data_IF_969003516650
#
_entry.id   IF_969003516650
#
_cell.length_a   1.000
_cell.length_b   1.000
_cell.length_c   1.000
_cell.angle_alpha   90.00
_cell.angle_beta   90.00
_cell.angle_gamma   90.00
#
_symmetry.space_group_name_H-M   'P 1'
#
loop_
_entity.id
_entity.type
_entity.pdbx_description
1 polymer ?
#
# COMPACT_ATOMS: atom_id res chain seq x y z
N UNK A 1 54.17 -15.61 -5.98
CA UNK A 1 53.80 -16.73 -5.07
C UNK A 1 52.11 -17.56 -5.69
N UNK A 2 52.09 -18.82 -6.10
CA UNK A 2 50.97 -19.66 -6.39
C UNK A 2 50.13 -20.28 -5.13
N UNK A 3 49.12 -19.56 -5.15
CA UNK A 3 47.72 -20.09 -4.16
C UNK A 3 47.00 -21.21 -4.76
N UNK A 4 47.27 -22.79 -4.51
CA UNK A 4 46.39 -23.85 -5.02
C UNK A 4 45.47 -23.80 -4.18
N UNK A 5 44.30 -23.56 -4.29
CA UNK A 5 42.99 -23.63 -3.70
C UNK A 5 42.94 -25.40 -4.17
N UNK A 6 41.97 -26.10 -3.03
CA UNK A 6 41.53 -27.40 -3.88
C UNK A 6 40.37 -27.39 -4.42
N UNK A 7 40.39 -28.12 -5.23
CA UNK A 7 38.92 -27.99 -6.32
C UNK A 7 37.42 -28.04 -5.24
N UNK A 8 37.46 -28.95 -4.53
CA UNK A 8 36.25 -28.70 -3.30
C UNK A 8 35.82 -27.48 -2.75
N UNK A 9 37.23 -26.70 -2.45
CA UNK A 9 36.74 -25.13 -1.97
C UNK A 9 36.45 -24.16 -2.94
N UNK A 10 36.66 -24.83 -4.47
CA UNK A 10 36.15 -23.96 -5.44
C UNK A 10 34.67 -23.68 -5.75
N UNK A 11 34.27 -25.28 -5.57
CA UNK A 11 32.44 -25.61 -5.26
C UNK A 11 32.05 -24.79 -4.16
N UNK A 12 32.69 -25.04 -2.91
CA UNK A 12 32.22 -24.53 -1.60
C UNK A 12 31.80 -23.09 -1.70
N UNK A 13 32.72 -22.41 -2.63
CA UNK A 13 32.46 -20.52 -3.13
C UNK A 13 31.78 -20.38 -3.96
N UNK A 14 31.52 -21.44 -4.92
CA UNK A 14 30.48 -21.56 -6.38
C UNK A 14 28.92 -21.41 -5.32
N UNK A 15 28.55 -22.22 -4.92
CA UNK A 15 27.12 -22.19 -3.90
C UNK A 15 26.68 -20.95 -3.30
N UNK A 16 28.37 -20.37 -2.57
CA UNK A 16 27.91 -19.12 -1.96
C UNK A 16 28.14 -17.53 -2.84
N UNK A 17 28.22 -18.20 -4.32
CA UNK A 17 28.09 -16.75 -5.01
C UNK A 17 26.46 -16.76 -5.77
N UNK A 18 25.97 -17.89 -5.29
CA UNK A 18 24.76 -18.22 -5.71
C UNK A 18 23.29 -17.68 -4.68
N UNK A 19 23.63 -17.18 -3.51
CA UNK A 19 22.68 -17.01 -2.35
C UNK A 19 22.30 -15.44 -2.66
N UNK A 20 22.15 -14.99 -3.48
CA UNK A 20 21.69 -13.26 -3.64
C UNK A 20 20.21 -13.03 -3.65
N UNK A 21 19.99 -12.29 -2.16
CA UNK A 21 18.40 -12.11 -2.26
C UNK A 21 17.76 -11.00 -3.16
N UNK A 22 17.74 -11.44 -4.00
CA UNK A 22 16.52 -10.52 -4.85
C UNK A 22 15.18 -10.43 -4.46
N UNK A 23 15.20 -8.87 -3.69
CA UNK A 23 14.50 -8.25 -3.37
C UNK A 23 12.81 -8.35 -4.53
N UNK A 24 11.70 -8.31 -4.71
CA UNK A 24 11.06 -7.92 -5.24
C UNK A 24 10.17 -6.80 -4.61
N UNK A 25 10.44 -5.50 -5.13
CA UNK A 25 10.01 -4.14 -4.46
C UNK A 25 9.09 -4.19 -5.50
N UNK A 26 7.26 -4.40 -5.50
CA UNK A 26 6.48 -4.18 -6.32
C UNK A 26 6.22 -2.37 -6.11
N UNK A 27 6.56 -1.79 -7.49
CA UNK A 27 6.31 0.04 -7.63
C UNK A 27 4.89 0.61 -6.51
N UNK A 28 4.95 1.05 -6.08
CA UNK A 28 4.18 1.59 -4.83
C UNK A 28 3.27 2.60 -5.82
N UNK A 29 2.61 2.01 -6.96
CA UNK A 29 1.93 2.78 -7.62
C UNK A 29 0.47 2.20 -8.10
N UNK A 30 -0.55 3.25 -8.60
CA UNK A 30 -1.53 3.23 -9.00
C UNK A 30 -2.23 3.72 -10.27
N UNK A 31 -1.69 2.59 -11.74
CA UNK A 31 -2.29 2.71 -13.03
C UNK A 31 -3.33 3.75 -13.48
N UNK A 32 -3.74 4.90 -14.01
CA UNK A 32 -4.66 5.62 -14.39
C UNK A 32 -4.67 6.01 -15.64
N UNK A 33 -5.87 6.36 -16.17
CA UNK A 33 -6.10 6.34 -17.85
C UNK A 33 -7.17 7.30 -17.85
N UNK A 34 -7.08 8.57 -18.02
CA UNK A 34 -8.24 9.00 -18.99
C UNK A 34 -8.22 10.01 -20.05
N UNK A 35 -9.46 10.56 -20.56
CA UNK A 35 -9.69 10.91 -21.65
C UNK A 35 -9.85 12.89 -21.51
N UNK A 36 -8.83 13.87 -22.02
CA UNK A 36 -9.08 15.06 -21.83
C UNK A 36 -10.38 15.50 -22.73
N UNK A 37 -10.91 16.54 -22.64
CA UNK A 37 -12.13 16.77 -23.71
C UNK A 37 -11.91 18.66 -22.95
N UNK A 38 -12.58 19.34 -24.02
CA UNK A 38 -12.60 21.12 -23.79
C UNK A 38 -14.09 20.75 -23.28
N UNK A 39 -14.72 21.98 -22.99
CA UNK A 39 -16.16 22.58 -22.53
C UNK A 39 -17.19 22.26 -23.41
N UNK A 40 -16.37 22.07 -25.11
CA UNK A 40 -17.53 21.80 -25.80
C UNK A 40 -17.87 20.36 -26.06
N UNK A 41 -17.09 19.13 -25.08
CA UNK A 41 -17.20 18.14 -25.63
C UNK A 41 -15.96 17.59 -26.07
N UNK A 42 -15.23 18.71 -27.10
CA UNK A 42 -14.09 17.82 -28.00
C UNK A 42 -12.87 17.01 -27.41
N UNK A 43 -12.33 16.62 -27.90
CA UNK A 43 -11.28 15.67 -27.50
C UNK A 43 -10.13 16.78 -27.29
N UNK A 44 -9.22 16.81 -26.53
CA UNK A 44 -7.92 17.77 -26.25
C UNK A 44 -6.78 16.96 -27.07
N UNK A 45 -6.79 16.55 -28.07
CA UNK A 45 -5.43 16.09 -29.09
C UNK A 45 -4.02 16.79 -29.11
N UNK A 46 -2.75 16.14 -28.70
CA UNK A 46 -1.48 16.41 -28.63
C UNK A 46 -1.39 17.59 -26.90
N UNK A 47 -1.85 17.78 -26.52
CA UNK A 47 -2.44 19.02 -25.40
C UNK A 47 -1.53 18.84 -24.50
N UNK A 48 -0.50 19.97 -23.63
CA UNK A 48 -0.24 19.60 -22.63
C UNK A 48 -0.58 19.87 -21.31
N UNK A 49 -1.63 19.29 -20.73
CA UNK A 49 -2.42 19.18 -19.18
C UNK A 49 -1.29 18.96 -18.05
N UNK A 50 -1.64 19.70 -17.31
CA UNK A 50 -1.38 19.35 -15.76
C UNK A 50 -2.30 18.78 -15.02
N UNK A 51 -1.84 18.05 -14.22
CA UNK A 51 -2.62 17.42 -13.55
C UNK A 51 -2.07 17.22 -12.08
N UNK A 52 -3.17 16.95 -10.96
CA UNK A 52 -3.48 17.53 -9.75
C UNK A 52 -4.06 15.95 -9.39
N UNK A 53 -3.64 15.44 -8.53
CA UNK A 53 -4.23 14.14 -8.00
C UNK A 53 -4.15 14.42 -6.27
N UNK A 54 -5.32 14.11 -5.80
CA UNK A 54 -5.79 14.47 -4.45
C UNK A 54 -6.11 12.81 -3.73
N UNK A 55 -5.88 12.31 -2.96
CA UNK A 55 -6.39 11.15 -2.12
C UNK A 55 -7.14 11.58 -0.67
N UNK A 56 -8.53 11.69 -0.80
CA UNK A 56 -8.87 11.90 0.93
C UNK A 56 -9.49 10.32 1.53
N UNK A 57 -9.47 10.86 2.80
CA UNK A 57 -9.98 9.84 3.72
C UNK A 57 -11.68 10.39 4.09
N UNK A 58 -12.38 10.41 3.40
CA UNK A 58 -14.08 10.58 3.46
C UNK A 58 -13.94 11.38 2.06
N UNK A 59 -15.57 11.47 1.89
CA UNK A 59 -15.81 11.90 0.86
C UNK A 59 -15.67 13.29 1.05
N UNK A 60 -15.00 14.03 0.01
CA UNK A 60 -14.00 15.46 0.15
C UNK A 60 -15.41 16.45 -0.11
N UNK A 61 -16.98 16.02 -0.84
CA UNK A 61 -17.68 17.21 -0.61
C UNK A 61 -18.49 17.12 0.88
N UNK A 62 -18.01 15.84 1.56
CA UNK A 62 -18.68 16.05 2.73
C UNK A 62 -17.39 16.62 3.99
N UNK A 63 -16.63 17.04 3.51
CA UNK A 63 -15.36 17.60 4.58
C UNK A 63 -14.31 16.54 5.19
N UNK A 64 -14.09 15.02 3.94
CA UNK A 64 -13.31 14.41 4.05
C UNK A 64 -11.70 15.05 4.10
N UNK A 65 -10.85 14.26 5.00
CA UNK A 65 -9.39 14.80 5.18
C UNK A 65 -8.73 14.34 3.93
N UNK A 66 -7.81 15.43 3.11
CA UNK A 66 -6.71 15.41 2.43
C UNK A 66 -5.66 14.70 3.12
N UNK A 67 -5.54 13.43 2.75
CA UNK A 67 -4.16 12.86 3.08
C UNK A 67 -2.47 12.30 1.88
N UNK A 68 -2.99 12.35 0.74
CA UNK A 68 -2.33 12.63 -0.66
C UNK A 68 -2.06 13.69 -1.76
N UNK A 69 -1.23 14.33 -2.06
CA UNK A 69 -1.45 15.07 -3.25
C UNK A 69 -0.06 15.05 -4.13
N UNK A 70 -0.14 14.38 -5.31
CA UNK A 70 1.01 14.58 -6.44
C UNK A 70 0.17 15.50 -7.58
N UNK A 71 1.22 15.90 -8.26
CA UNK A 71 1.30 16.40 -9.77
C UNK A 71 2.21 15.83 -10.77
N UNK A 72 1.02 15.29 -11.93
CA UNK A 72 2.05 15.41 -13.29
C UNK A 72 1.92 16.26 -14.22
N UNK A 73 3.04 16.08 -15.39
CA UNK A 73 2.65 17.42 -16.49
C UNK A 73 2.92 16.60 -17.74
N UNK A 74 1.75 16.34 -18.31
CA UNK A 74 1.55 15.39 -19.27
C UNK A 74 1.11 15.74 -20.54
N UNK A 75 1.22 14.87 -21.70
CA UNK A 75 0.73 15.02 -23.25
C UNK A 75 -0.21 14.34 -23.86
N UNK A 76 -1.60 15.05 -23.90
CA UNK A 76 -2.36 13.61 -24.53
C UNK A 76 -2.37 13.04 -25.79
N UNK A 77 -2.47 12.00 -26.02
CA UNK A 77 -2.50 11.76 -27.47
C UNK A 77 -3.17 12.21 -28.29
N UNK A 78 -3.24 11.46 -29.78
CA UNK A 78 -4.05 11.81 -30.91
C UNK A 78 -5.79 11.96 -30.33
N UNK A 79 -6.13 10.53 -29.25
CA UNK A 79 -7.77 10.99 -28.43
C UNK A 79 -7.74 11.78 -28.00
N UNK A 80 -6.83 12.13 -27.27
CA UNK A 80 -7.02 13.21 -25.82
C UNK A 80 -6.78 12.21 -24.55
N UNK A 81 -5.86 11.13 -25.11
CA UNK A 81 -5.77 10.09 -23.94
C UNK A 81 -4.67 10.45 -23.31
N UNK A 82 -4.56 10.13 -21.68
CA UNK A 82 -3.43 10.43 -21.23
C UNK A 82 -3.25 9.37 -20.20
N UNK A 83 -1.66 8.48 -20.09
CA UNK A 83 -1.87 7.02 -19.18
C UNK A 83 -0.85 7.67 -18.77
N UNK A 84 -0.77 7.69 -17.02
CA UNK A 84 -0.19 7.55 -15.85
C UNK A 84 -0.18 6.84 -14.78
N UNK A 85 1.16 6.87 -13.86
CA UNK A 85 0.88 6.13 -12.48
C UNK A 85 0.71 6.91 -11.44
N UNK A 86 -0.53 6.91 -10.90
CA UNK A 86 -0.57 7.79 -9.55
C UNK A 86 0.46 7.02 -8.22
N UNK A 87 1.30 8.26 -7.76
CA UNK A 87 2.77 7.35 -6.72
C UNK A 87 3.98 7.69 -7.23
N UNK A 88 4.39 7.79 -8.58
CA UNK A 88 5.18 8.28 -9.23
C UNK A 88 5.22 9.36 -9.45
N UNK A 89 4.07 10.03 -9.21
CA UNK A 89 4.31 11.78 -9.88
C UNK A 89 5.23 12.81 -8.71
N UNK A 90 5.25 14.03 -8.95
CA UNK A 90 5.89 14.70 -8.24
C UNK A 90 4.93 15.37 -6.66
N UNK A 91 5.06 14.36 -5.62
CA UNK A 91 4.67 14.86 -4.59
C UNK A 91 4.54 16.02 -3.70
N UNK A 92 2.97 16.45 -3.36
CA UNK A 92 3.11 18.14 -2.98
C UNK A 92 2.60 17.45 -1.01
N UNK A 93 2.28 16.30 -1.03
CA UNK A 93 2.02 16.01 0.45
C UNK A 93 3.05 15.88 1.19
N UNK A 94 3.00 15.75 2.53
CA UNK A 94 4.50 15.53 3.51
C UNK A 94 3.94 13.97 3.47
N UNK A 95 2.95 13.29 3.47
CA UNK A 95 3.31 11.51 3.33
C UNK A 95 3.69 11.31 2.15
N UNK A 96 3.93 9.85 2.10
CA UNK A 96 3.62 9.18 0.84
C UNK A 96 2.66 8.36 0.32
N UNK A 97 2.53 7.79 -0.53
CA UNK A 97 1.53 6.84 -0.67
C UNK A 97 1.42 5.36 -0.10
N UNK A 98 2.79 5.61 0.17
CA UNK A 98 2.85 3.99 1.19
C UNK A 98 2.23 4.25 2.61
N UNK A 99 2.08 5.63 3.41
CA UNK A 99 2.36 6.11 4.56
C UNK A 99 0.41 6.22 5.12
N UNK A 100 -0.06 5.74 3.96
CA UNK A 100 -1.70 5.92 3.83
C UNK A 100 -2.19 4.87 4.68
N UNK A 101 -2.95 4.72 5.89
CA UNK A 101 -3.56 3.80 7.16
C UNK A 101 -4.55 3.28 5.68
N UNK A 102 -4.57 2.11 4.78
CA UNK A 102 -5.36 1.94 3.61
C UNK A 102 -6.87 0.62 4.30
N UNK A 103 -6.63 0.55 5.72
CA UNK A 103 -7.80 -0.17 6.48
C UNK A 103 -8.23 0.77 7.16
N UNK A 104 -8.05 1.59 7.47
CA UNK A 104 -8.71 2.63 8.40
C UNK A 104 -9.63 3.74 7.71
N UNK A 105 -10.75 3.42 6.39
CA UNK A 105 -11.61 4.34 6.28
C UNK A 105 -12.26 4.61 4.50
N UNK A 106 -12.83 5.23 4.23
CA UNK A 106 -13.46 5.26 2.89
C UNK A 106 -12.70 6.13 2.16
N UNK A 107 -11.59 5.48 1.21
CA UNK A 107 -10.63 6.37 0.56
C UNK A 107 -11.33 6.66 -0.84
N UNK A 108 -11.25 8.14 -1.20
CA UNK A 108 -11.89 9.32 -2.47
C UNK A 108 -10.30 9.36 -3.47
N UNK A 109 -10.32 9.26 -4.75
CA UNK A 109 -9.66 9.58 -5.40
C UNK A 109 -10.47 11.33 -6.42
N UNK A 110 -9.69 11.91 -6.43
CA UNK A 110 -10.42 13.43 -6.69
C UNK A 110 -9.10 13.60 -8.30
N UNK A 111 -8.98 13.56 -8.91
CA UNK A 111 -8.58 13.96 -10.27
C UNK A 111 -8.76 15.13 -11.02
N UNK A 112 -7.78 16.53 -10.98
CA UNK A 112 -8.20 17.85 -11.50
C UNK A 112 -7.30 17.94 -12.36
N UNK A 113 -7.45 18.78 -13.58
CA UNK A 113 -6.42 18.94 -14.49
C UNK A 113 -6.83 20.53 -14.92
N UNK A 114 -5.72 21.18 -15.43
CA UNK A 114 -5.43 22.68 -16.06
C UNK A 114 -4.29 22.26 -17.24
N UNK A 115 -5.86 22.61 -18.48
CA UNK A 115 -5.33 22.45 -19.64
C UNK A 115 -5.07 24.08 -19.89
N UNK A 116 -5.21 24.88 -19.23
CA UNK A 116 -4.78 26.48 -20.56
C UNK A 116 -3.61 26.62 -19.28
N UNK A 117 -3.00 25.76 -18.15
CA UNK A 117 -1.67 26.28 -17.16
C UNK A 117 -1.44 27.67 -17.25
N UNK A 118 -2.93 27.73 -16.53
CA UNK A 118 -2.99 29.28 -15.63
C UNK A 118 -2.91 29.26 -14.54
N UNK A 119 -3.04 27.95 -13.75
CA UNK A 119 -3.39 27.79 -12.26
C UNK A 119 -4.92 27.15 -11.77
N UNK A 120 -5.61 27.11 -13.10
CA UNK A 120 -6.74 27.02 -12.46
C UNK A 120 -7.47 25.40 -12.78
N UNK A 121 -7.88 24.54 -11.72
CA UNK A 121 -7.72 23.36 -12.21
C UNK A 121 -9.08 22.79 -11.65
N UNK A 122 -9.60 22.07 -13.13
CA UNK A 122 -10.99 21.61 -13.18
C UNK A 122 -11.07 20.19 -12.47
N UNK A 123 -12.08 20.10 -11.89
CA UNK A 123 -12.25 18.58 -11.72
C UNK A 123 -12.87 17.84 -12.65
N UNK A 124 -12.07 16.46 -12.81
CA UNK A 124 -12.20 15.37 -14.01
C UNK A 124 -13.14 14.78 -12.88
N UNK A 125 -12.96 14.32 -12.07
CA UNK A 125 -13.56 13.45 -11.38
C UNK A 125 -13.10 13.16 -9.75
N UNK A 126 -14.51 12.37 -9.00
CA UNK A 126 -14.20 12.32 -7.55
C UNK A 126 -15.40 10.82 -7.73
N UNK A 127 -14.27 9.88 -7.09
CA UNK A 127 -14.73 8.87 -6.96
C UNK A 127 -13.83 7.84 -6.13
N UNK A 128 -15.05 7.26 -5.11
CA UNK A 128 -15.01 6.08 -4.31
C UNK A 128 -13.41 5.20 -4.01
N UNK A 129 -12.77 4.92 -4.15
CA UNK A 129 -11.56 3.82 -4.22
C UNK A 129 -12.54 2.63 -3.28
N UNK A 130 -12.94 1.82 -4.16
CA UNK A 130 -13.97 0.37 -3.41
C UNK A 130 -12.51 -0.57 -3.05
N UNK A 131 -11.63 -0.43 -3.90
CA UNK A 131 -10.72 -1.50 -3.28
C UNK A 131 -9.73 -0.25 -3.60
N UNK A 132 -8.56 -0.31 -2.19
CA UNK A 132 -7.36 0.04 -1.99
C UNK A 132 -6.30 -0.45 -3.08
N UNK A 133 -5.51 -0.25 -3.31
CA UNK A 133 -4.58 -1.32 -4.06
C UNK A 133 -4.35 -2.18 -3.40
N UNK A 134 -4.45 -3.55 -3.38
CA UNK A 134 -4.19 -4.72 -2.39
C UNK A 134 -2.81 -5.38 -2.28
N UNK A 135 -2.12 -4.60 -3.00
CA UNK A 135 -0.45 -5.13 -2.70
C UNK A 135 0.07 -4.20 -1.55
N UNK A 136 -0.38 -3.05 -1.82
CA UNK A 136 0.15 -2.14 -0.57
C UNK A 136 -0.58 -2.35 1.12
N UNK A 137 -1.96 -2.66 0.71
CA UNK A 137 -2.67 -3.67 2.39
C UNK A 137 -1.99 -4.80 3.00
N UNK A 138 -1.34 -5.72 1.91
CA UNK A 138 -0.88 -7.06 2.04
C UNK A 138 0.81 -6.78 2.62
N UNK A 139 1.37 -5.46 2.43
CA UNK A 139 2.91 -5.36 2.92
C UNK A 139 2.68 -5.07 4.73
N UNK A 140 1.68 -4.25 4.59
CA UNK A 140 0.86 -3.54 6.13
C UNK A 140 0.53 -5.02 6.74
N UNK A 141 0.01 -6.17 5.80
CA UNK A 141 -0.28 -7.23 6.84
C UNK A 141 0.69 -8.48 6.96
N UNK A 142 1.86 -8.77 6.08
CA UNK A 142 2.83 -9.69 6.15
C UNK A 142 4.05 -8.85 7.13
N UNK A 143 4.03 -7.95 7.96
CA UNK A 143 4.77 -7.56 8.86
C UNK A 143 3.78 -8.28 10.34
N UNK A 144 3.65 -9.86 10.26
CA UNK A 144 3.29 -10.51 11.26
C UNK A 144 2.83 -9.66 12.29
N UNK A 145 0.68 -9.67 12.40
CA UNK A 145 0.57 -8.94 13.56
C UNK A 145 1.01 -9.93 14.71
N UNK A 146 0.93 -8.43 15.77
CA UNK A 146 1.03 -9.24 17.22
C UNK A 146 0.34 -10.67 17.24
N UNK A 147 0.71 -11.46 17.60
CA UNK A 147 0.34 -12.79 17.96
C UNK A 147 -0.84 -12.81 19.09
N UNK A 148 -2.46 -12.92 18.42
CA UNK A 148 -3.31 -12.55 19.26
C UNK A 148 -3.09 -12.84 20.66
N UNK A 149 -3.60 -12.09 22.04
CA UNK A 149 -3.64 -12.66 23.28
C UNK A 149 -3.84 -14.13 23.66
N UNK A 150 -3.17 -15.30 24.30
CA UNK A 150 -3.38 -16.40 24.65
C UNK A 150 -4.80 -16.32 25.33
N UNK A 151 -5.28 -17.06 25.12
CA UNK A 151 -6.90 -17.25 25.53
C UNK A 151 -6.96 -17.28 26.89
N UNK A 152 -7.81 -16.89 28.21
CA UNK A 152 -8.03 -17.39 29.70
C UNK A 152 -7.63 -18.97 29.93
N UNK A 153 -6.60 -19.16 30.73
CA UNK A 153 -6.45 -20.50 31.41
C UNK A 153 -7.81 -21.16 31.49
N UNK A 154 -7.70 -22.42 31.29
CA UNK A 154 -8.77 -23.27 31.76
C UNK A 154 -8.87 -22.88 33.38
N UNK A 155 -10.31 -23.26 33.48
CA UNK A 155 -10.51 -24.01 34.90
C UNK A 155 -9.77 -24.72 35.68
N UNK A 156 -9.03 -24.97 36.80
CA UNK A 156 -8.40 -25.92 37.35
C UNK A 156 -9.73 -27.21 37.71
N UNK A 157 -9.46 -28.16 37.77
CA UNK A 157 -10.30 -28.89 38.14
C UNK A 157 -10.42 -29.46 39.42
N UNK A 158 -11.42 -29.63 39.97
CA UNK A 158 -12.25 -29.74 41.51
C UNK A 158 -10.88 -31.06 42.23
N UNK A 159 -10.17 -30.56 43.29
CA UNK A 159 -9.40 -31.38 43.99
C UNK A 159 -10.25 -32.32 44.65
N UNK A 160 -9.93 -34.02 44.52
CA UNK A 160 -10.88 -34.72 44.68
C UNK A 160 -10.71 -34.84 46.62
N UNK A 161 -11.86 -35.19 47.03
CA UNK A 161 -12.22 -35.26 48.39
C UNK A 161 -10.91 -36.33 49.19
N UNK A 162 -10.62 -35.52 50.19
CA UNK A 162 -9.21 -37.01 50.99
C UNK A 162 -10.18 -37.86 51.40
N UNK A 163 -9.87 -39.05 51.41
CA UNK A 163 -10.22 -40.19 52.13
C UNK A 163 -9.95 -40.23 53.38
N UNK A 164 -11.38 -40.77 54.21
CA UNK A 164 -11.53 -40.06 55.93
C UNK A 164 -9.95 -41.36 56.46
N UNK A 165 -9.64 -40.43 57.46
CA UNK A 165 -8.25 -41.37 57.90
C UNK A 165 -8.92 -42.20 59.03
N UNK A 166 -8.05 -43.65 59.11
CA UNK A 166 -8.43 -44.84 59.79
C UNK A 166 -8.53 -44.60 61.12
N UNK A 167 -9.26 -44.85 62.48
CA UNK A 167 -9.53 -45.01 63.65
C UNK A 167 -8.41 -45.66 64.18
N UNK A 168 -7.70 -44.90 64.89
CA UNK A 168 -6.66 -45.25 65.34
C UNK A 168 -6.94 -46.35 66.47
N UNK A 169 -5.88 -47.71 66.53
CA UNK A 169 -5.87 -48.35 67.72
C UNK A 169 -5.34 -48.35 68.80
N UNK A 170 -6.16 -48.86 69.95
CA UNK A 170 -5.86 -48.24 71.34
C UNK A 170 -5.19 -49.48 72.05
N UNK A 171 -3.89 -50.08 72.09
CA UNK A 171 -3.07 -51.05 72.89
C UNK A 171 -2.88 -50.33 73.98
#
# INVERSE_FOLDING_TARGET
>A
MRINLPFSSLWFFLVFLFSIPVYSQVPEAINYQVVVRDELGEVLSNHGVDFHIYIYNGDPNQGGIMVYKEYHLEQTDTFGMVDFSIGLGSVMSPDSLKDIDWGNGAYYLEVRSDVNKDGNYVIMGNVQLLSVPYALYSKASGSGGKPGSTGPAGTNGSNGTNGADGTTGVD
#
